data_IF_671825618434
#
_entry.id   IF_671825618434
#
_cell.length_a   1.000
_cell.length_b   1.000
_cell.length_c   1.000
_cell.angle_alpha   90.00
_cell.angle_beta   90.00
_cell.angle_gamma   90.00
#
_symmetry.space_group_name_H-M   'P 1'
#
loop_
_entity.id
_entity.type
_entity.pdbx_description
1 polymer ?
#
# COMPACT_ATOMS: atom_id res chain seq x y z
N UNK A 1 -21.81 1.10 34.82
CA UNK A 1 -21.96 1.36 33.47
C UNK A 1 -20.84 2.27 32.94
N UNK A 2 -19.99 1.81 32.55
CA UNK A 2 -18.56 2.83 31.86
C UNK A 2 -19.21 3.16 30.82
N UNK A 3 -19.38 4.53 29.95
CA UNK A 3 -19.31 4.66 28.39
C UNK A 3 -18.03 4.54 28.05
N UNK A 4 -17.80 3.55 27.62
CA UNK A 4 -16.33 3.33 26.60
C UNK A 4 -16.70 4.33 25.45
N UNK A 5 -16.14 5.68 25.38
CA UNK A 5 -15.79 6.68 24.53
C UNK A 5 -14.98 6.30 23.56
N UNK A 6 -15.39 5.15 22.46
CA UNK A 6 -14.41 5.33 21.79
C UNK A 6 -14.28 6.51 20.99
N UNK A 7 -13.64 7.61 20.69
CA UNK A 7 -13.49 8.37 20.43
C UNK A 7 -13.06 8.11 18.60
N UNK A 8 -14.07 8.09 18.20
CA UNK A 8 -13.69 7.77 16.91
C UNK A 8 -12.68 9.03 15.98
N UNK A 9 -11.53 8.76 15.98
CA UNK A 9 -10.61 9.44 14.93
C UNK A 9 -11.40 9.13 13.76
N UNK A 10 -11.71 10.24 12.88
CA UNK A 10 -11.61 10.93 11.49
C UNK A 10 -10.40 10.25 11.01
N UNK A 11 -10.47 9.10 10.24
CA UNK A 11 -9.45 9.09 9.11
C UNK A 11 -8.90 10.25 8.70
N UNK A 12 -7.41 10.52 8.50
CA UNK A 12 -6.63 11.30 8.46
C UNK A 12 -6.25 11.40 6.85
N UNK A 13 -6.34 11.86 5.90
CA UNK A 13 -6.16 11.77 4.09
C UNK A 13 -5.37 12.76 3.82
N UNK A 14 -3.79 11.84 3.25
CA UNK A 14 -2.56 12.48 2.82
C UNK A 14 -2.93 12.67 1.30
N UNK A 15 -3.60 13.59 0.64
CA UNK A 15 -3.28 13.50 -0.63
C UNK A 15 -2.15 14.11 -1.56
N UNK A 16 -1.96 13.33 -3.12
CA UNK A 16 -1.37 13.56 -3.74
C UNK A 16 0.32 13.28 -2.70
N UNK A 17 0.56 12.35 -2.23
CA UNK A 17 2.11 12.33 -1.32
C UNK A 17 2.25 11.16 -2.55
N UNK A 18 3.92 11.41 -2.70
CA UNK A 18 5.00 10.77 -3.76
C UNK A 18 5.52 9.48 -2.11
N UNK A 19 5.02 8.42 -3.38
CA UNK A 19 5.45 6.92 -2.64
C UNK A 19 7.11 6.36 -3.37
N UNK A 20 8.09 6.65 -2.80
CA UNK A 20 9.32 6.41 -3.70
C UNK A 20 9.99 4.67 -4.19
N UNK A 21 9.76 4.24 -5.20
CA UNK A 21 9.80 2.53 -5.11
C UNK A 21 11.27 2.79 -6.45
N UNK A 22 12.30 2.19 -5.98
CA UNK A 22 12.99 1.77 -6.66
C UNK A 22 13.71 3.21 -7.49
N UNK A 23 13.87 4.10 -6.30
CA UNK A 23 13.91 5.70 -7.26
C UNK A 23 13.25 6.36 -8.39
N UNK A 24 12.20 5.28 -8.31
CA UNK A 24 10.85 6.14 -9.30
C UNK A 24 9.78 6.26 -8.12
N UNK A 25 9.23 7.89 -8.21
CA UNK A 25 8.30 8.55 -8.08
C UNK A 25 6.93 8.64 -8.40
N UNK A 26 6.09 8.11 -7.12
CA UNK A 26 4.41 7.65 -7.74
C UNK A 26 3.59 8.26 -6.77
N UNK A 27 2.38 8.88 -7.41
CA UNK A 27 1.56 9.91 -7.03
C UNK A 27 0.38 8.77 -5.90
N UNK A 28 0.42 9.06 -4.98
CA UNK A 28 -0.80 8.15 -4.09
C UNK A 28 -1.65 8.90 -2.94
N UNK A 29 -2.91 8.86 -2.66
CA UNK A 29 -3.47 9.38 -1.56
C UNK A 29 -3.69 7.87 -0.49
N UNK A 30 -2.82 8.80 0.63
CA UNK A 30 -2.82 7.41 2.21
C UNK A 30 -4.19 8.27 2.44
N UNK A 31 -4.23 7.16 3.26
CA UNK A 31 -5.26 6.82 4.39
C UNK A 31 -4.79 6.50 6.18
N UNK A 32 -4.44 7.23 6.72
CA UNK A 32 -3.71 7.56 7.93
C UNK A 32 -4.82 6.67 8.80
N UNK A 33 -4.15 5.47 9.24
CA UNK A 33 -5.22 5.12 10.74
C UNK A 33 -3.58 4.45 11.79
N UNK A 34 -4.64 4.22 12.75
CA UNK A 34 -3.53 3.68 14.05
C UNK A 34 -3.60 2.21 13.85
N UNK A 35 -2.60 1.90 12.74
CA UNK A 35 -2.31 0.11 12.65
C UNK A 35 -0.89 -0.09 13.35
N UNK A 36 -0.61 -1.07 14.06
CA UNK A 36 0.35 -1.44 14.72
C UNK A 36 0.83 -2.21 14.06
N UNK A 37 0.89 -2.80 13.38
CA UNK A 37 1.77 -3.68 12.14
C UNK A 37 1.82 -3.86 10.73
N UNK A 38 1.74 -2.47 10.21
CA UNK A 38 1.86 -2.30 8.13
C UNK A 38 2.28 -0.22 8.63
N UNK A 39 3.03 -0.32 7.91
CA UNK A 39 3.87 0.86 7.32
C UNK A 39 2.75 1.59 6.80
N UNK A 40 2.50 0.89 5.44
CA UNK A 40 1.68 1.44 4.07
C UNK A 40 0.99 -0.05 3.63
N UNK A 41 -0.49 0.21 3.17
CA UNK A 41 -0.94 -0.69 2.14
C UNK A 41 -1.68 -0.22 0.73
N UNK A 42 -1.15 -0.47 -0.06
CA UNK A 42 -1.42 -0.06 -1.48
C UNK A 42 -2.99 -0.58 -1.62
N UNK A 43 -3.94 0.02 -1.85
CA UNK A 43 -5.10 -0.18 -2.34
C UNK A 43 -5.29 -0.76 -3.83
N UNK A 44 -6.17 -1.04 -4.19
CA UNK A 44 -6.57 -1.50 -5.97
C UNK A 44 -6.88 -0.78 -6.56
N UNK A 45 -7.31 0.91 -6.17
CA UNK A 45 -7.08 1.95 -7.10
C UNK A 45 -5.60 2.24 -7.58
N UNK A 46 -4.93 2.37 -6.42
CA UNK A 46 -3.80 2.61 -7.04
C UNK A 46 -2.80 1.67 -7.86
N UNK A 47 -2.93 0.28 -7.49
CA UNK A 47 -2.55 -0.82 -8.33
C UNK A 47 -2.84 -0.62 -9.82
N UNK A 48 -4.21 -0.48 -9.65
CA UNK A 48 -5.10 -0.55 -11.02
C UNK A 48 -4.19 0.85 -12.18
N UNK A 49 -4.46 1.95 -11.30
CA UNK A 49 -4.35 3.13 -11.80
C UNK A 49 -2.51 3.11 -12.65
N UNK A 50 -1.59 2.29 -11.96
CA UNK A 50 -0.40 2.02 -12.27
C UNK A 50 -0.08 0.98 -13.13
N UNK A 51 -1.57 0.41 -13.34
CA UNK A 51 -1.39 -0.97 -13.66
C UNK A 51 -0.35 -1.95 -13.60
N UNK A 52 -0.40 -2.29 -12.30
CA UNK A 52 0.45 -3.39 -11.81
C UNK A 52 0.74 -4.43 -11.71
N UNK A 53 1.48 -5.08 -12.46
CA UNK A 53 1.42 -6.54 -12.70
C UNK A 53 2.16 -7.63 -11.10
N UNK A 54 1.04 -8.35 -10.62
CA UNK A 54 1.60 -9.25 -9.96
C UNK A 54 1.95 -10.66 -10.00
N UNK A 55 2.96 -10.90 -9.93
CA UNK A 55 3.06 -12.11 -9.77
C UNK A 55 3.20 -12.33 -8.83
N UNK A 56 2.19 -13.22 -8.07
CA UNK A 56 2.32 -14.26 -6.46
C UNK A 56 3.55 -15.27 -6.42
N UNK A 57 3.14 -16.15 -7.76
CA UNK A 57 4.15 -17.52 -7.83
C UNK A 57 5.86 -16.80 -7.61
N UNK A 58 6.28 -15.82 -8.34
CA UNK A 58 7.38 -15.63 -7.67
C UNK A 58 8.22 -13.97 -6.57
N UNK A 59 6.88 -14.29 -6.42
CA UNK A 59 6.78 -13.08 -5.08
C UNK A 59 7.10 -11.40 -5.90
N UNK A 60 7.03 -11.35 -6.98
CA UNK A 60 7.24 -9.73 -8.05
C UNK A 60 6.22 -9.07 -8.17
N UNK A 61 6.15 -7.65 -7.79
CA UNK A 61 5.63 -7.17 -8.68
C UNK A 61 6.18 -5.77 -9.81
N UNK A 62 5.46 -5.70 -10.92
CA UNK A 62 6.13 -4.91 -11.53
C UNK A 62 5.12 -4.03 -12.48
N UNK A 63 6.06 -2.29 -11.77
CA UNK A 63 5.16 -1.38 -12.18
C UNK A 63 5.75 -0.42 -13.29
N UNK A 64 5.06 0.16 -14.43
CA UNK A 64 5.63 0.85 -15.28
C UNK A 64 5.96 2.71 -14.75
N UNK A 65 7.41 2.73 -14.46
CA UNK A 65 8.05 4.41 -13.66
C UNK A 65 7.49 5.55 -15.26
N UNK A 66 7.30 6.75 -14.36
CA UNK A 66 6.72 7.70 -15.17
C UNK A 66 7.84 7.98 -16.42
N UNK A 67 8.95 7.39 -16.55
CA UNK A 67 9.59 7.50 -18.54
C UNK A 67 9.30 6.50 -19.13
N UNK A 68 8.38 5.41 -18.64
CA UNK A 68 8.18 4.44 -19.21
C UNK A 68 9.16 3.24 -18.73
N UNK A 69 9.95 3.19 -18.05
CA UNK A 69 10.97 2.23 -17.29
C UNK A 69 9.87 1.01 -16.74
N UNK A 70 10.50 -0.28 -16.69
CA UNK A 70 9.93 -1.11 -15.79
C UNK A 70 10.72 -1.43 -14.05
N UNK A 71 10.01 -0.86 -13.88
CA UNK A 71 10.74 -1.43 -12.16
C UNK A 71 9.65 -2.57 -11.34
N UNK A 72 10.84 -3.56 -11.16
CA UNK A 72 10.33 -4.98 -10.70
C UNK A 72 11.03 -4.99 -9.35
N UNK A 73 9.75 -4.96 -8.12
CA UNK A 73 9.70 -5.31 -6.30
C UNK A 73 10.05 -6.33 -6.65
N UNK A 74 10.93 -7.33 -5.74
CA UNK A 74 10.72 -8.49 -4.64
C UNK A 74 10.28 -8.15 -3.50
N UNK A 75 8.96 -9.30 -3.47
CA UNK A 75 8.33 -9.46 -2.03
C UNK A 75 9.27 -10.10 -1.50
N UNK A 76 9.07 -9.97 0.41
CA UNK A 76 9.38 -10.71 1.32
C UNK A 76 8.22 -11.34 1.78
N UNK A 77 8.83 -12.37 2.08
CA UNK A 77 7.85 -13.79 2.92
C UNK A 77 8.60 -13.46 4.37
N UNK A 78 8.13 -13.09 5.34
CA UNK A 78 8.27 -13.33 6.64
C UNK A 78 7.66 -14.29 7.12
N UNK A 79 8.32 -15.52 7.80
CA UNK A 79 7.25 -16.82 8.30
C UNK A 79 5.72 -16.71 8.87
N UNK A 80 5.75 -15.31 9.22
CA UNK A 80 4.24 -14.84 10.17
C UNK A 80 3.34 -14.61 8.78
N UNK A 81 2.11 -15.26 9.07
CA UNK A 81 1.48 -14.82 7.74
C UNK A 81 0.48 -14.00 8.59
N UNK A 82 0.93 -12.66 8.44
CA UNK A 82 0.37 -11.32 8.56
C UNK A 82 -0.67 -10.42 7.92
N UNK A 83 -2.09 -11.21 8.35
CA UNK A 83 -3.29 -10.50 8.11
C UNK A 83 -3.95 -10.92 6.16
N UNK A 84 -4.72 -11.25 6.35
CA UNK A 84 -5.54 -11.31 4.51
C UNK A 84 -5.82 -9.62 4.04
N UNK A 85 -4.81 -9.04 3.43
CA UNK A 85 -5.30 -8.10 3.18
C UNK A 85 -6.20 -7.86 2.11
N UNK A 86 -7.42 -7.71 2.25
CA UNK A 86 -8.52 -7.65 1.12
C UNK A 86 -8.59 -6.54 0.79
N UNK A 87 -8.02 -6.45 -0.25
CA UNK A 87 -8.22 -5.79 -1.63
C UNK A 87 -9.92 -5.16 -1.77
N UNK A 88 -10.16 -3.76 -1.85
CA UNK A 88 -11.40 -3.17 -1.68
C UNK A 88 -10.90 -2.42 -3.14
#
# INVERSE_FOLDING_TARGET
>A
MSKVAMSVLSPLVCRRCLLEIQSSAFSIDILIMPFVDFDLILGMDWLTDHRVILDCRKKIFSIQGPNGEIVEVNGVTTSVITQIILFF
#
